data_IF_121262494914
#
_entry.id   IF_121262494914
#
_cell.length_a   1.000
_cell.length_b   1.000
_cell.length_c   1.000
_cell.angle_alpha   90.00
_cell.angle_beta   90.00
_cell.angle_gamma   90.00
#
_symmetry.space_group_name_H-M   'P 1'
#
loop_
_entity.id
_entity.type
_entity.pdbx_description
1 polymer ?
#
# COMPACT_ATOMS: atom_id res chain seq x y z
N UNK A 1 59.79 -17.54 -11.63
CA UNK A 1 59.17 -16.95 -12.80
C UNK A 1 57.80 -16.55 -12.20
N UNK A 2 57.43 -15.14 -11.80
CA UNK A 2 56.44 -14.26 -12.15
C UNK A 2 55.17 -15.10 -11.32
N UNK A 3 55.30 -14.02 -10.04
CA UNK A 3 54.96 -12.55 -9.73
C UNK A 3 53.50 -13.04 -8.18
N UNK A 4 53.93 -11.76 -7.42
CA UNK A 4 52.65 -11.77 -6.22
C UNK A 4 53.18 -10.34 -5.64
N UNK A 5 52.28 -9.54 -6.20
CA UNK A 5 51.77 -8.21 -5.51
C UNK A 5 50.31 -8.46 -4.62
N UNK A 6 50.40 -7.95 -3.34
CA UNK A 6 51.19 -6.83 -3.02
C UNK A 6 50.35 -5.53 -2.40
N UNK A 7 50.19 -5.91 -0.83
CA UNK A 7 49.16 -5.23 0.02
C UNK A 7 49.63 -3.52 0.33
N UNK A 8 48.90 -2.90 0.91
CA UNK A 8 49.38 -1.90 2.03
C UNK A 8 49.81 -0.29 1.49
N UNK A 9 48.77 0.69 1.91
CA UNK A 9 49.16 1.91 2.21
C UNK A 9 50.26 2.61 3.12
N UNK A 10 50.83 3.25 2.34
CA UNK A 10 51.68 4.10 3.47
C UNK A 10 51.31 5.71 3.68
N UNK A 11 51.19 6.15 4.67
CA UNK A 11 50.95 7.35 5.20
C UNK A 11 52.82 7.76 5.76
N UNK A 12 52.77 9.01 4.78
CA UNK A 12 54.00 9.86 5.49
C UNK A 12 54.53 10.53 4.62
N UNK A 13 54.13 12.03 4.50
CA UNK A 13 54.60 13.45 4.46
C UNK A 13 53.99 14.44 4.33
N UNK A 14 53.88 15.04 5.38
CA UNK A 14 53.70 16.38 5.66
C UNK A 14 55.23 16.74 5.96
N UNK A 15 55.34 17.63 4.93
CA UNK A 15 56.61 18.40 5.40
C UNK A 15 56.47 19.97 4.56
N UNK A 16 55.84 21.20 5.48
CA UNK A 16 56.47 22.30 5.70
C UNK A 16 57.55 23.12 4.80
N UNK A 17 56.76 23.91 3.57
CA UNK A 17 58.00 24.94 3.28
C UNK A 17 56.92 26.37 3.62
N UNK A 18 57.57 27.25 4.32
CA UNK A 18 57.28 28.74 4.17
C UNK A 18 58.20 29.97 3.05
N UNK A 19 56.81 30.42 2.91
CA UNK A 19 57.79 32.17 2.56
C UNK A 19 57.75 32.45 0.95
N UNK A 20 56.51 33.25 0.49
CA UNK A 20 57.02 34.61 -0.21
C UNK A 20 56.86 34.48 -1.63
N UNK A 21 55.87 34.33 -2.51
CA UNK A 21 56.00 35.63 -3.06
C UNK A 21 54.35 36.33 -3.28
N UNK A 22 54.16 37.59 -3.50
CA UNK A 22 53.12 38.12 -4.14
C UNK A 22 52.95 37.82 -5.62
N UNK A 23 51.90 37.57 -6.16
CA UNK A 23 51.00 38.10 -6.96
C UNK A 23 49.76 37.67 -6.95
N UNK A 24 49.15 38.85 -6.75
CA UNK A 24 47.51 38.81 -6.89
C UNK A 24 47.10 39.08 -7.99
N UNK A 25 46.40 37.93 -9.04
CA UNK A 25 45.72 38.12 -9.97
C UNK A 25 43.74 37.83 -9.64
N UNK A 26 43.39 39.14 -9.61
CA UNK A 26 42.05 38.99 -9.91
C UNK A 26 41.44 38.64 -10.86
N UNK A 27 40.66 37.50 -10.72
CA UNK A 27 39.65 36.97 -11.95
C UNK A 27 38.84 37.19 -11.36
N UNK A 28 37.72 37.72 -12.33
CA UNK A 28 36.98 38.36 -12.65
C UNK A 28 35.71 37.31 -12.56
N UNK A 29 34.61 37.62 -12.21
CA UNK A 29 33.34 36.16 -12.08
C UNK A 29 33.03 35.68 -12.94
N UNK A 30 33.09 36.32 -14.50
CA UNK A 30 32.45 36.10 -15.76
C UNK A 30 32.68 35.09 -16.64
N UNK A 31 34.70 34.41 -16.36
CA UNK A 31 34.71 34.26 -17.28
C UNK A 31 34.91 32.47 -17.22
N UNK A 32 33.83 31.75 -16.06
CA UNK A 32 34.08 30.31 -16.08
C UNK A 32 32.48 29.58 -16.73
N UNK A 33 31.83 30.76 -18.23
CA UNK A 33 30.58 30.90 -18.29
C UNK A 33 31.07 29.94 -19.95
N UNK A 34 31.92 29.81 -20.47
CA UNK A 34 31.73 29.77 -22.16
C UNK A 34 32.92 28.30 -22.39
N UNK A 35 33.40 27.77 -21.85
CA UNK A 35 33.77 26.61 -22.24
C UNK A 35 33.30 25.25 -21.87
N UNK A 36 32.35 24.85 -22.48
CA UNK A 36 31.51 23.79 -21.58
C UNK A 36 30.51 22.88 -22.50
N UNK A 37 30.41 23.61 -23.71
CA UNK A 37 29.73 23.41 -24.74
C UNK A 37 29.92 23.44 -26.13
N UNK A 38 30.90 22.40 -26.37
CA UNK A 38 31.37 21.90 -27.90
C UNK A 38 31.81 20.23 -27.65
N UNK A 39 30.89 19.40 -27.44
CA UNK A 39 31.01 18.09 -28.08
C UNK A 39 29.50 17.30 -28.01
N UNK A 40 29.09 17.19 -28.86
CA UNK A 40 27.23 16.23 -29.06
C UNK A 40 27.73 14.84 -29.04
N UNK A 41 27.96 14.60 -27.35
CA UNK A 41 27.54 12.92 -27.32
C UNK A 41 26.17 12.70 -26.62
N UNK A 42 25.77 12.05 -27.47
CA UNK A 42 24.59 10.84 -26.95
C UNK A 42 23.75 11.31 -25.97
N UNK A 43 22.45 11.23 -26.33
CA UNK A 43 21.15 11.64 -25.52
C UNK A 43 21.05 10.32 -24.80
N UNK A 44 21.63 9.89 -23.59
CA UNK A 44 21.31 8.77 -23.13
C UNK A 44 21.94 9.17 -21.50
N UNK A 45 22.31 10.04 -20.95
CA UNK A 45 22.56 10.46 -19.76
C UNK A 45 21.35 11.25 -18.89
N UNK A 46 20.47 9.77 -18.94
CA UNK A 46 19.16 11.06 -17.47
C UNK A 46 19.83 11.26 -16.64
N UNK A 47 19.47 12.48 -16.17
CA UNK A 47 19.64 12.77 -14.91
C UNK A 47 19.20 12.01 -13.55
N UNK A 48 20.10 11.13 -13.56
CA UNK A 48 20.31 10.61 -11.94
C UNK A 48 20.19 11.85 -11.10
N UNK A 49 18.93 12.42 -10.43
CA UNK A 49 18.96 13.52 -9.28
C UNK A 49 19.73 12.84 -8.38
N UNK A 50 20.91 13.28 -7.86
CA UNK A 50 21.60 12.61 -6.63
C UNK A 50 20.82 12.42 -5.72
N UNK A 51 20.59 10.90 -5.71
CA UNK A 51 19.30 10.40 -4.45
C UNK A 51 19.34 10.88 -3.11
N UNK A 52 20.33 11.46 -2.68
CA UNK A 52 20.01 12.18 -1.48
C UNK A 52 20.30 13.99 -1.00
N UNK A 53 20.68 14.55 -2.31
CA UNK A 53 21.34 15.50 -1.94
C UNK A 53 20.00 16.75 -1.54
N UNK A 54 18.97 16.50 -1.87
CA UNK A 54 17.63 17.40 -1.80
C UNK A 54 17.02 17.18 -1.30
N UNK A 55 16.53 15.47 -0.82
CA UNK A 55 15.63 14.68 -0.56
C UNK A 55 15.52 15.27 1.37
N UNK A 56 16.71 15.33 2.04
CA UNK A 56 16.44 15.67 3.38
C UNK A 56 16.26 17.20 4.12
N UNK A 57 16.42 17.83 3.06
CA UNK A 57 15.97 19.27 3.00
C UNK A 57 14.40 19.29 3.40
N UNK A 58 13.53 19.11 2.72
CA UNK A 58 12.05 18.69 3.55
C UNK A 58 11.60 17.40 3.72
N UNK A 59 12.38 16.30 3.88
CA UNK A 59 11.58 15.28 3.83
C UNK A 59 12.34 14.34 5.13
N UNK A 60 13.44 14.31 5.27
CA UNK A 60 14.30 13.38 6.22
C UNK A 60 14.00 13.56 7.51
N UNK A 61 13.17 14.44 7.93
CA UNK A 61 12.36 14.65 9.15
C UNK A 61 11.52 13.12 9.61
N UNK A 62 10.45 13.17 8.51
CA UNK A 62 9.29 12.09 8.07
C UNK A 62 10.26 10.91 7.75
N UNK A 63 11.27 11.14 7.22
CA UNK A 63 11.59 9.76 7.00
C UNK A 63 12.29 9.28 8.24
N UNK A 64 13.09 10.10 9.36
CA UNK A 64 13.18 9.43 10.31
C UNK A 64 12.70 9.08 11.66
N UNK A 65 11.31 9.74 11.35
CA UNK A 65 10.23 9.12 12.02
C UNK A 65 9.57 7.78 11.57
N UNK A 66 8.88 7.84 10.41
CA UNK A 66 8.92 6.94 10.08
C UNK A 66 9.76 4.87 9.98
N UNK A 67 11.00 5.41 9.83
CA UNK A 67 11.58 4.38 9.94
C UNK A 67 11.52 4.31 11.90
N UNK A 68 11.22 5.07 12.39
CA UNK A 68 11.29 4.89 13.86
C UNK A 68 10.06 4.02 14.11
N UNK A 69 9.17 4.29 13.59
CA UNK A 69 7.57 3.80 13.55
C UNK A 69 7.86 2.03 13.55
N UNK A 70 8.41 1.72 11.97
CA UNK A 70 8.83 0.79 11.94
C UNK A 70 9.44 -0.04 12.76
N UNK A 71 10.44 0.32 13.44
CA UNK A 71 10.99 -0.19 14.41
C UNK A 71 10.03 -0.73 15.68
N UNK A 72 8.96 0.20 15.83
CA UNK A 72 7.57 -0.27 16.72
C UNK A 72 6.44 -1.53 16.12
N UNK A 73 6.87 -2.17 15.16
CA UNK A 73 5.73 -3.27 14.62
C UNK A 73 6.21 -4.71 15.08
N UNK A 74 5.16 -5.31 15.38
CA UNK A 74 5.36 -6.36 16.54
C UNK A 74 6.16 -7.60 15.64
N UNK A 75 7.19 -8.11 16.10
CA UNK A 75 7.72 -9.20 15.98
C UNK A 75 7.07 -10.48 15.92
N UNK A 76 8.05 -11.52 15.05
CA UNK A 76 7.35 -13.18 15.85
C UNK A 76 7.47 -13.21 16.82
N UNK A 77 8.44 -12.57 17.68
CA UNK A 77 8.85 -13.23 19.51
C UNK A 77 6.90 -12.49 19.71
N UNK A 78 6.57 -11.57 19.64
CA UNK A 78 5.60 -10.62 20.08
C UNK A 78 4.13 -11.41 19.93
N UNK A 79 4.11 -12.06 18.74
CA UNK A 79 3.10 -12.90 18.14
C UNK A 79 2.98 -13.99 19.30
N UNK A 80 3.84 -14.83 18.84
CA UNK A 80 4.23 -15.97 19.71
C UNK A 80 3.57 -15.73 21.11
N UNK A 81 4.12 -14.47 21.95
CA UNK A 81 3.33 -14.22 23.27
C UNK A 81 2.04 -13.85 23.32
N UNK A 82 1.75 -13.63 22.40
CA UNK A 82 0.08 -13.34 22.24
C UNK A 82 -0.94 -14.35 21.80
N UNK A 83 -0.72 -15.00 21.37
CA UNK A 83 -0.49 -16.19 20.74
C UNK A 83 -1.33 -17.81 22.30
N UNK A 84 -0.40 -17.30 23.10
CA UNK A 84 -0.84 -17.80 24.80
C UNK A 84 -1.18 -17.56 25.54
N UNK A 85 -1.76 -16.14 25.14
CA UNK A 85 -2.98 -15.50 26.08
C UNK A 85 -4.20 -16.09 25.95
N UNK A 86 -4.67 -15.82 27.48
CA UNK A 86 -5.97 -17.11 28.06
C UNK A 86 -7.33 -15.74 27.76
N UNK A 87 -6.78 -14.78 27.64
CA UNK A 87 -7.71 -13.40 28.02
C UNK A 87 -7.50 -12.42 27.58
N UNK A 88 -8.57 -11.57 26.73
CA UNK A 88 -8.48 -10.01 26.08
C UNK A 88 -7.53 -9.27 26.77
N UNK A 89 -7.83 -9.10 28.45
CA UNK A 89 -6.38 -8.07 29.05
C UNK A 89 -5.61 -8.92 29.58
N UNK A 90 -4.78 -9.95 28.97
CA UNK A 90 -3.39 -10.73 29.42
C UNK A 90 -3.12 -9.68 27.85
N UNK A 91 -4.05 -10.11 26.10
CA UNK A 91 -3.13 -9.39 25.35
C UNK A 91 -3.32 -7.89 25.26
N UNK A 92 -4.29 -7.69 25.72
CA UNK A 92 -3.64 -5.66 26.06
C UNK A 92 -2.87 -5.36 27.15
N UNK A 93 -2.30 -6.28 28.09
CA UNK A 93 -0.86 -5.95 28.85
C UNK A 93 0.39 -6.49 27.92
N UNK A 94 -0.08 -7.66 27.05
CA UNK A 94 0.71 -7.99 26.06
C UNK A 94 1.52 -6.95 24.99
N UNK A 95 0.28 -6.01 24.63
CA UNK A 95 0.36 -5.27 23.67
C UNK A 95 0.97 -3.46 24.37
N UNK A 96 1.05 -4.06 25.83
CA UNK A 96 1.19 -2.40 26.02
C UNK A 96 2.49 -1.98 25.76
N UNK A 97 3.62 -2.51 25.52
CA UNK A 97 4.58 -1.57 25.22
C UNK A 97 4.90 -1.16 23.88
N UNK A 98 4.05 -1.50 23.20
CA UNK A 98 3.75 -1.34 21.66
C UNK A 98 2.22 0.06 21.31
N UNK A 99 1.57 -0.27 22.02
CA UNK A 99 -0.41 0.38 22.43
C UNK A 99 -0.39 0.74 23.58
N UNK A 100 0.34 1.05 24.50
CA UNK A 100 -0.15 1.00 25.92
C UNK A 100 -0.87 2.43 26.48
N UNK A 101 -0.29 3.64 25.59
CA UNK A 101 -0.93 4.70 25.73
C UNK A 101 -2.45 4.80 24.93
N UNK A 102 -3.05 4.42 24.26
CA UNK A 102 -3.79 4.19 23.82
C UNK A 102 -5.14 3.54 23.93
N UNK A 103 -4.05 1.70 24.85
CA UNK A 103 -5.19 0.87 25.45
C UNK A 103 -5.45 1.25 26.94
N UNK A 104 -4.75 2.43 27.59
CA UNK A 104 -5.21 2.52 28.90
C UNK A 104 -6.44 3.03 29.22
N UNK A 105 -7.24 3.76 28.38
CA UNK A 105 -8.14 4.06 28.09
C UNK A 105 -9.56 3.34 28.20
N UNK A 106 -8.86 1.79 27.84
CA UNK A 106 -9.94 0.65 27.35
C UNK A 106 -10.92 0.12 28.94
N UNK A 107 -11.77 -0.18 29.12
CA UNK A 107 -12.79 -0.98 30.42
C UNK A 107 -11.60 -2.60 30.45
N UNK A 108 -11.85 -2.77 31.55
CA UNK A 108 -11.37 -4.54 32.04
C UNK A 108 -11.94 -5.04 30.90
N UNK A 109 -11.39 -6.13 30.07
CA UNK A 109 -12.24 -7.21 29.18
C UNK A 109 -12.92 -6.03 28.27
N UNK A 110 -11.77 -5.68 27.61
CA UNK A 110 -12.37 -5.22 26.16
C UNK A 110 -12.86 -6.06 24.99
N UNK A 111 -13.72 -5.64 24.24
CA UNK A 111 -14.29 -6.21 23.27
C UNK A 111 -13.41 -6.43 22.01
N UNK A 112 -12.96 -7.27 21.09
CA UNK A 112 -12.43 -7.14 20.01
C UNK A 112 -12.20 -6.09 19.54
N UNK A 113 -13.71 -5.36 19.17
CA UNK A 113 -13.70 -4.49 18.39
C UNK A 113 -13.27 -3.33 19.04
N UNK A 114 -13.16 -2.83 20.28
CA UNK A 114 -12.90 -1.87 20.83
C UNK A 114 -11.38 -1.87 21.29
N UNK A 115 -11.18 -3.18 21.24
CA UNK A 115 -9.26 -3.07 20.73
C UNK A 115 -8.51 -2.82 19.68
N UNK A 116 -9.48 -3.18 18.22
CA UNK A 116 -9.06 -3.14 17.13
C UNK A 116 -9.39 -1.72 16.33
N UNK A 117 -10.47 -0.70 17.39
CA UNK A 117 -10.57 0.57 17.35
C UNK A 117 -9.66 1.13 17.86
N UNK A 118 -8.97 0.95 19.05
CA UNK A 118 -7.92 1.53 19.61
C UNK A 118 -6.13 1.66 18.85
N UNK A 119 -5.98 0.44 18.47
CA UNK A 119 -5.29 -0.07 17.39
C UNK A 119 -5.08 0.62 16.22
N UNK A 120 -6.25 1.12 15.79
CA UNK A 120 -6.60 1.42 14.66
C UNK A 120 -6.39 3.23 14.81
N UNK A 121 -6.86 4.11 16.11
CA UNK A 121 -6.92 5.33 16.23
C UNK A 121 -5.15 5.90 16.31
N UNK A 122 -4.28 4.43 16.94
CA UNK A 122 -2.90 4.89 17.02
C UNK A 122 -2.52 4.94 15.77
N UNK A 123 -2.60 4.56 14.17
CA UNK A 123 -1.95 4.36 12.82
C UNK A 123 -2.24 5.42 12.66
N UNK A 124 -4.23 5.82 12.69
CA UNK A 124 -4.45 7.15 12.20
C UNK A 124 -3.94 8.33 13.16
N UNK A 125 -3.46 8.33 14.48
CA UNK A 125 -3.07 9.93 15.11
C UNK A 125 -1.22 9.79 14.37
N UNK A 126 -0.84 8.86 14.03
CA UNK A 126 0.41 8.40 13.87
C UNK A 126 0.36 9.17 12.43
N UNK A 127 -0.26 8.49 11.65
CA UNK A 127 -0.53 9.37 9.83
C UNK A 127 -0.84 10.77 9.70
N UNK A 128 -1.47 10.91 10.32
CA UNK A 128 -2.29 12.63 10.65
C UNK A 128 -0.73 13.41 10.95
N UNK A 129 0.02 13.12 12.13
CA UNK A 129 1.20 13.61 12.92
C UNK A 129 2.17 13.41 11.56
N UNK A 130 2.43 12.45 10.53
CA UNK A 130 3.52 12.63 9.50
C UNK A 130 2.49 13.74 8.23
N UNK A 131 1.45 13.50 8.19
CA UNK A 131 0.57 14.41 7.16
C UNK A 131 0.83 15.62 7.33
N UNK A 132 0.49 16.48 8.64
CA UNK A 132 0.77 17.69 9.07
C UNK A 132 2.10 18.36 9.14
N UNK A 133 3.06 17.52 8.98
CA UNK A 133 4.48 18.15 8.94
C UNK A 133 4.87 17.75 7.48
N UNK A 134 4.02 17.19 6.64
CA UNK A 134 4.77 17.05 5.22
C UNK A 134 4.09 18.04 4.17
N UNK A 135 5.43 18.45 3.36
CA UNK A 135 4.81 19.40 2.13
C UNK A 135 5.48 18.99 0.76
N UNK A 136 4.66 19.95 0.14
CA UNK A 136 4.79 19.58 -1.51
C UNK A 136 4.72 18.73 -2.14
N UNK A 137 5.55 17.99 -3.14
CA UNK A 137 5.33 16.49 -3.47
C UNK A 137 5.00 15.00 -2.12
N UNK A 138 5.33 15.27 -1.20
CA UNK A 138 5.47 14.23 -0.64
C UNK A 138 3.91 14.24 0.55
N UNK A 139 3.70 16.08 0.25
CA UNK A 139 1.69 15.55 1.25
C UNK A 139 0.92 15.57 0.17
N UNK A 140 1.43 15.71 -1.22
CA UNK A 140 -0.03 14.94 -2.50
C UNK A 140 0.52 13.50 -2.16
N UNK A 141 1.60 13.04 -2.30
CA UNK A 141 1.68 11.52 -2.39
C UNK A 141 0.81 11.30 -0.82
N UNK A 142 1.13 11.37 0.19
CA UNK A 142 -0.26 11.02 1.21
C UNK A 142 -1.66 11.44 0.96
N UNK A 143 -1.45 12.39 0.45
CA UNK A 143 -2.92 12.64 -0.05
C UNK A 143 -3.76 11.86 -0.89
N UNK A 144 -3.06 11.41 -1.89
CA UNK A 144 -3.39 9.99 -2.27
C UNK A 144 -3.64 8.43 -1.25
N UNK A 145 -2.70 8.54 -0.85
CA UNK A 145 -2.93 7.07 0.02
C UNK A 145 -3.90 7.38 1.04
N UNK A 146 -4.92 8.46 1.24
CA UNK A 146 -5.80 8.62 1.65
C UNK A 146 -7.31 7.93 1.02
N UNK A 147 -7.42 8.95 -0.63
CA UNK A 147 -8.36 8.37 -1.45
C UNK A 147 -8.23 6.91 -2.02
N UNK A 148 -8.33 5.94 -1.15
CA UNK A 148 -8.13 4.48 -1.51
C UNK A 148 -9.78 4.66 -0.01
N UNK A 149 -9.25 4.90 1.34
CA UNK A 149 -10.71 5.28 2.07
C UNK A 149 -11.26 5.83 1.87
N UNK A 150 -11.12 6.73 1.16
CA UNK A 150 -12.43 8.33 0.67
C UNK A 150 -13.27 7.23 -0.02
N UNK A 151 -12.69 6.37 -1.56
CA UNK A 151 -13.67 5.62 -2.01
C UNK A 151 -14.25 4.63 -0.98
N UNK A 152 -14.40 3.80 -0.17
CA UNK A 152 -14.71 2.95 0.74
C UNK A 152 -16.22 3.67 1.59
N UNK A 153 -15.48 4.77 2.00
CA UNK A 153 -15.96 5.68 2.70
C UNK A 153 -17.36 6.28 1.93
N UNK A 154 -16.97 6.96 0.72
CA UNK A 154 -18.11 7.06 -0.47
C UNK A 154 -19.35 5.74 -0.91
N UNK A 155 -18.76 4.67 -0.92
CA UNK A 155 -19.39 3.66 -1.32
C UNK A 155 -20.02 3.12 -0.17
N UNK A 156 -19.68 3.43 1.34
CA UNK A 156 -20.75 3.08 2.40
C UNK A 156 -21.63 3.74 2.24
N UNK A 157 -21.64 5.14 2.45
CA UNK A 157 -22.82 6.31 2.22
C UNK A 157 -23.36 6.44 1.07
N UNK A 158 -23.38 5.95 -0.12
CA UNK A 158 -24.11 5.97 -1.39
C UNK A 158 -25.03 4.02 -0.77
N UNK A 159 -24.29 3.31 0.17
CA UNK A 159 -25.41 1.98 -0.01
C UNK A 159 -26.19 2.50 1.78
N UNK A 160 -26.25 3.50 2.07
CA UNK A 160 -26.17 3.60 3.37
C UNK A 160 -27.81 4.61 3.39
N UNK A 161 -27.20 5.40 2.10
CA UNK A 161 -28.53 6.19 1.07
C UNK A 161 -30.24 5.41 0.55
N UNK A 162 -29.33 4.36 -0.28
CA UNK A 162 -30.26 3.59 -1.39
C UNK A 162 -30.63 2.75 0.10
N UNK A 163 -30.48 2.76 0.91
CA UNK A 163 -31.56 1.62 1.80
C UNK A 163 -31.92 2.47 3.06
N UNK A 164 -31.93 3.63 3.04
CA UNK A 164 -32.91 4.65 4.34
C UNK A 164 -32.13 4.45 5.12
N UNK A 165 -30.87 4.36 5.43
CA UNK A 165 -30.37 4.17 6.68
C UNK A 165 -29.89 5.55 6.75
N UNK A 166 -29.99 5.85 8.78
CA UNK A 166 -29.23 7.22 9.23
C UNK A 166 -27.88 7.50 9.19
N UNK A 167 -27.74 8.05 7.75
CA UNK A 167 -26.08 8.20 8.02
C UNK A 167 -25.34 8.92 8.88
N UNK A 168 -25.92 9.09 10.09
CA UNK A 168 -24.86 9.36 11.15
C UNK A 168 -24.55 8.63 12.05
N UNK A 169 -25.51 7.02 12.07
CA UNK A 169 -25.18 6.00 12.48
C UNK A 169 -23.80 5.26 11.23
N UNK A 170 -23.82 5.17 9.35
CA UNK A 170 -22.95 5.22 9.09
C UNK A 170 -21.45 5.86 8.90
N UNK A 171 -21.55 7.39 9.38
CA UNK A 171 -20.36 7.48 10.06
C UNK A 171 -19.54 7.41 11.21
N UNK A 172 -20.24 6.52 11.93
CA UNK A 172 -19.32 6.07 13.42
C UNK A 172 -18.91 4.83 12.72
N UNK A 173 -18.93 4.35 11.42
CA UNK A 173 -18.25 3.22 10.72
C UNK A 173 -17.79 3.43 9.89
N UNK A 174 -17.13 4.91 9.22
CA UNK A 174 -16.11 5.14 8.17
C UNK A 174 -14.81 5.10 8.64
N UNK A 175 -13.93 4.75 8.12
CA UNK A 175 -12.66 4.75 7.80
C UNK A 175 -11.85 6.19 8.24
N UNK A 176 -11.40 6.34 9.78
CA UNK A 176 -10.81 7.85 10.00
C UNK A 176 -9.94 8.68 8.90
N UNK A 177 -9.68 7.82 8.14
CA UNK A 177 -8.22 7.71 7.01
C UNK A 177 -9.08 8.82 5.95
N UNK A 178 -10.08 8.29 5.45
CA UNK A 178 -11.15 8.69 4.75
C UNK A 178 -11.82 9.89 4.93
N UNK A 179 -11.50 10.24 5.99
CA UNK A 179 -12.97 11.41 6.31
C UNK A 179 -11.89 12.75 5.96
N UNK A 180 -13.29 13.50 5.50
CA UNK A 180 -12.83 14.93 5.52
C UNK A 180 -14.04 15.54 6.05
N UNK A 181 -13.51 17.30 6.09
CA UNK A 181 -14.16 17.98 6.75
C UNK A 181 -15.64 18.20 6.40
N UNK A 182 -16.10 17.87 4.83
CA UNK A 182 -17.50 17.94 4.67
C UNK A 182 -18.48 17.07 4.23
N UNK A 183 -17.67 15.98 5.08
CA UNK A 183 -18.32 14.36 5.16
C UNK A 183 -19.57 14.58 5.82
N UNK A 184 -20.55 15.41 6.57
CA UNK A 184 -21.53 15.51 6.95
C UNK A 184 -22.47 16.26 6.05
N UNK A 185 -21.89 16.85 5.18
CA UNK A 185 -22.60 17.33 3.91
C UNK A 185 -22.98 16.70 3.21
N UNK A 186 -22.56 14.98 2.75
CA UNK A 186 -23.02 14.38 1.86
C UNK A 186 -23.91 13.11 3.04
N UNK A 187 -24.54 13.46 4.13
CA UNK A 187 -25.23 13.40 4.85
C UNK A 187 -26.71 13.54 5.35
N UNK A 188 -26.78 15.09 4.65
CA UNK A 188 -27.81 15.68 4.40
C UNK A 188 -28.40 15.20 2.91
N UNK A 189 -27.93 14.83 2.43
CA UNK A 189 -28.11 14.46 0.78
C UNK A 189 -29.87 13.49 0.93
N UNK A 190 -30.78 13.49 0.30
CA UNK A 190 -31.96 12.81 0.03
C UNK A 190 -31.63 11.64 -0.81
N UNK A 191 -31.04 12.41 -1.64
CA UNK A 191 -31.71 11.72 -3.18
C UNK A 191 -30.08 11.29 -3.51
N UNK A 192 -29.92 10.53 -4.66
CA UNK A 192 -28.15 10.36 -5.07
C UNK A 192 -28.02 11.13 -6.20
N UNK A 193 -28.99 12.00 -6.76
CA UNK A 193 -28.32 13.51 -7.57
C UNK A 193 -27.67 14.16 -6.27
N UNK A 194 -28.15 14.43 -5.18
CA UNK A 194 -27.30 15.39 -4.42
C UNK A 194 -26.46 15.15 -3.73
N UNK A 195 -26.40 13.48 -3.41
CA UNK A 195 -25.18 13.52 -3.15
C UNK A 195 -23.91 13.22 -4.15
N UNK A 196 -24.57 12.78 -5.40
CA UNK A 196 -23.25 12.36 -6.43
C UNK A 196 -22.75 14.02 -6.26
N UNK A 197 -23.31 15.43 -6.75
CA UNK A 197 -23.46 16.96 -7.15
C UNK A 197 -22.20 17.07 -5.79
N UNK A 198 -22.77 16.81 -4.47
CA UNK A 198 -22.03 16.85 -3.20
C UNK A 198 -20.73 16.14 -3.23
N UNK A 199 -20.39 14.98 -3.61
CA UNK A 199 -19.24 14.68 -4.08
C UNK A 199 -18.39 15.27 -5.10
N UNK A 200 -18.72 15.46 -5.69
CA UNK A 200 -18.50 16.23 -6.42
C UNK A 200 -17.53 17.63 -6.75
N UNK A 201 -18.73 18.39 -5.91
CA UNK A 201 -17.65 19.84 -5.18
C UNK A 201 -16.89 19.44 -4.04
N UNK A 202 -17.14 18.64 -3.13
CA UNK A 202 -16.54 18.64 -2.12
C UNK A 202 -15.57 17.83 -1.57
N UNK A 203 -15.23 16.70 -2.38
CA UNK A 203 -14.14 15.73 -2.60
C UNK A 203 -12.81 15.73 -3.49
N UNK A 204 -12.30 15.50 -3.28
CA UNK A 204 -10.89 15.28 -4.66
C UNK A 204 -11.24 14.16 -5.91
N UNK A 205 -12.23 13.28 -5.09
CA UNK A 205 -12.22 12.04 -5.95
C UNK A 205 -13.12 12.66 -7.39
N UNK A 206 -13.56 14.38 -7.27
CA UNK A 206 -14.65 14.48 -8.43
C UNK A 206 -13.53 14.10 -10.25
N UNK A 207 -12.45 14.07 -10.41
CA UNK A 207 -12.08 13.61 -11.75
C UNK A 207 -12.08 11.92 -11.77
N UNK A 208 -12.68 11.28 -10.64
CA UNK A 208 -12.98 9.91 -11.25
C UNK A 208 -14.41 9.46 -11.49
N UNK A 209 -15.30 10.44 -10.91
CA UNK A 209 -16.78 10.29 -11.24
C UNK A 209 -16.95 10.82 -12.96
N UNK A 210 -16.00 12.06 -12.80
CA UNK A 210 -16.30 12.92 -14.55
C UNK A 210 -15.88 12.44 -15.42
N UNK A 211 -16.74 11.34 -16.21
CA UNK A 211 -16.13 10.53 -17.41
C UNK A 211 -16.75 8.99 -16.94
N UNK A 212 -16.85 8.50 -15.97
CA UNK A 212 -16.46 7.26 -15.38
C UNK A 212 -17.89 6.68 -14.61
N UNK A 213 -19.10 7.59 -14.44
CA UNK A 213 -20.01 7.74 -13.54
C UNK A 213 -21.17 8.49 -13.55
N UNK A 214 -22.32 8.37 -14.06
CA UNK A 214 -23.27 9.32 -13.69
C UNK A 214 -23.92 9.05 -12.66
N UNK A 215 -25.38 9.72 -12.50
CA UNK A 215 -26.19 9.48 -11.27
C UNK A 215 -26.71 8.61 -11.36
N UNK A 216 -27.10 8.34 -12.88
CA UNK A 216 -28.46 7.20 -12.98
C UNK A 216 -27.42 5.84 -12.51
N UNK A 217 -26.24 5.85 -13.03
CA UNK A 217 -25.54 4.62 -12.50
C UNK A 217 -25.21 4.20 -11.54
N UNK A 218 -25.52 5.15 -10.18
CA UNK A 218 -25.27 4.92 -8.74
C UNK A 218 -26.24 4.37 -8.49
N UNK A 219 -27.92 4.30 -8.76
CA UNK A 219 -28.95 3.92 -8.82
C UNK A 219 -28.99 2.19 -9.71
N UNK A 220 -28.93 2.60 -10.65
CA UNK A 220 -28.80 1.07 -11.86
C UNK A 220 -27.74 -0.25 -11.02
N UNK A 221 -26.49 0.47 -11.14
CA UNK A 221 -25.66 -0.60 -10.60
C UNK A 221 -25.67 -1.31 -9.33
N UNK A 222 -24.42 -1.77 -9.77
CA UNK A 222 -24.07 -2.78 -8.14
C UNK A 222 -23.03 -1.84 -7.11
N UNK A 223 -22.59 -1.44 -6.41
CA UNK A 223 -22.14 -0.79 -5.58
C UNK A 223 -20.76 -1.10 -5.58
N UNK A 224 -20.77 -2.54 -5.79
CA UNK A 224 -19.16 -3.25 -6.27
C UNK A 224 -18.68 -2.68 -7.25
N UNK A 225 -19.37 -2.66 -8.14
CA UNK A 225 -18.86 -2.04 -9.77
C UNK A 225 -18.57 -0.54 -9.78
N UNK A 226 -19.14 0.35 -9.14
CA UNK A 226 -18.68 1.30 -8.50
C UNK A 226 -17.64 2.06 -7.88
N UNK A 227 -17.38 1.10 -6.84
CA UNK A 227 -16.53 1.13 -6.34
C UNK A 227 -15.28 0.37 -6.82
N UNK A 228 -15.62 -0.65 -7.48
CA UNK A 228 -14.14 -1.23 -8.36
C UNK A 228 -14.19 -0.06 -9.72
N UNK A 229 -15.14 1.19 -10.06
CA UNK A 229 -15.22 1.75 -11.29
C UNK A 229 -13.68 3.08 -10.62
N UNK A 230 -14.50 3.38 -9.65
CA UNK A 230 -13.81 4.53 -8.62
C UNK A 230 -11.87 4.23 -8.45
N UNK A 231 -12.15 3.04 -7.68
CA UNK A 231 -10.78 2.61 -7.40
C UNK A 231 -9.76 2.58 -8.73
N UNK A 232 -9.72 1.43 -9.85
CA UNK A 232 -9.60 1.91 -11.05
C UNK A 232 -8.97 3.06 -11.33
N UNK A 233 -9.64 4.05 -11.51
CA UNK A 233 -9.23 5.35 -11.78
C UNK A 233 -8.05 5.97 -10.86
N UNK A 234 -8.94 5.73 -9.83
CA UNK A 234 -7.64 6.02 -8.87
C UNK A 234 -6.16 5.46 -8.99
N UNK A 235 -6.53 4.26 -8.94
CA UNK A 235 -4.88 3.44 -9.26
C UNK A 235 -4.24 4.13 -9.90
N UNK A 236 -4.99 4.00 -11.36
CA UNK A 236 -4.08 4.12 -12.75
C UNK A 236 -3.84 6.20 -12.75
N UNK A 237 -4.88 7.00 -11.73
CA UNK A 237 -3.95 8.77 -11.76
C UNK A 237 -3.31 8.49 -10.78
N UNK A 238 -2.88 7.37 -9.50
CA UNK A 238 -1.81 7.63 -8.77
C UNK A 238 -0.70 6.58 -9.26
N UNK A 239 -0.46 6.02 -10.44
CA UNK A 239 0.35 4.99 -11.11
C UNK A 239 0.94 6.65 -11.48
N UNK A 240 0.43 7.39 -12.76
CA UNK A 240 0.77 8.24 -13.26
C UNK A 240 1.07 9.28 -12.82
N UNK A 241 0.86 9.34 -11.44
CA UNK A 241 2.11 10.54 -10.08
C UNK A 241 2.76 9.90 -10.15
N UNK A 242 2.72 8.73 -9.47
CA UNK A 242 4.07 8.39 -9.21
C UNK A 242 5.14 8.47 -10.51
N UNK A 243 4.65 8.33 -11.57
CA UNK A 243 5.75 7.72 -12.80
C UNK A 243 6.47 9.48 -13.36
N UNK A 244 5.16 10.00 -13.35
CA UNK A 244 5.36 11.39 -14.14
C UNK A 244 5.58 12.74 -13.60
N UNK A 245 5.55 12.69 -12.07
CA UNK A 245 5.59 13.55 -11.14
C UNK A 245 6.91 14.01 -11.13
N UNK A 246 7.87 15.63 -11.58
CA UNK A 246 8.75 15.86 -11.65
C UNK A 246 9.94 15.75 -10.59
N UNK A 247 9.21 15.44 -9.28
CA UNK A 247 9.65 15.06 -8.01
C UNK A 247 10.17 13.75 -7.75
N UNK A 248 9.31 12.64 -8.18
CA UNK A 248 9.19 11.31 -8.05
C UNK A 248 9.86 10.34 -9.19
N UNK A 249 9.24 11.01 -10.26
CA UNK A 249 9.80 10.52 -12.01
C UNK A 249 11.42 10.27 -11.64
N UNK A 250 11.87 8.94 -11.99
CA UNK A 250 13.38 8.68 -12.12
C UNK A 250 13.81 8.61 -10.87
N UNK A 251 13.53 9.04 -9.45
CA UNK A 251 13.51 8.79 -8.21
C UNK A 251 13.12 7.02 -7.79
N UNK A 252 14.07 6.22 -6.55
CA UNK A 252 13.70 5.38 -5.91
C UNK A 252 12.00 5.06 -5.64
N UNK A 253 12.02 6.37 -5.43
CA UNK A 253 10.44 5.93 -5.05
C UNK A 253 9.13 5.64 -6.02
N UNK A 254 10.18 6.02 -7.30
CA UNK A 254 9.19 5.66 -8.71
C UNK A 254 8.97 4.49 -8.70
N UNK A 255 10.56 3.81 -8.70
CA UNK A 255 10.42 2.36 -8.97
C UNK A 255 10.16 1.23 -8.01
N UNK A 256 10.40 1.54 -6.78
CA UNK A 256 9.19 0.82 -5.08
C UNK A 256 7.89 1.05 -5.47
N UNK A 257 7.67 2.09 -5.31
CA UNK A 257 6.13 2.82 -5.67
C UNK A 257 5.57 2.11 -6.55
N UNK A 258 6.06 1.91 -7.61
CA UNK A 258 5.58 0.82 -8.96
C UNK A 258 5.19 -0.58 -8.88
N UNK A 259 6.35 -0.77 -8.54
CA UNK A 259 5.80 -2.39 -8.43
C UNK A 259 4.89 -2.68 -6.94
N UNK A 260 4.92 -1.87 -6.35
CA UNK A 260 4.12 -1.48 -5.18
C UNK A 260 2.25 -1.85 -6.10
N UNK A 261 1.87 -0.52 -6.48
CA UNK A 261 0.80 -0.13 -7.56
C UNK A 261 0.71 -1.47 -8.28
N UNK A 262 1.53 -2.18 -9.31
CA UNK A 262 1.54 -3.14 -10.39
C UNK A 262 0.81 -4.07 -9.49
N UNK A 263 1.48 -4.88 -8.55
CA UNK A 263 0.97 -5.77 -7.57
C UNK A 263 -0.64 -5.73 -7.16
N UNK A 264 -0.52 -4.56 -6.03
CA UNK A 264 -2.45 -4.28 -6.28
C UNK A 264 -3.31 -4.07 -7.20
N UNK A 265 -2.75 -3.81 -8.37
CA UNK A 265 -3.67 -3.73 -10.36
C UNK A 265 -3.75 -4.99 -10.47
N UNK A 266 -2.83 -6.02 -10.04
CA UNK A 266 -3.06 -7.44 -10.73
C UNK A 266 -3.64 -8.27 -9.40
N UNK A 267 -3.78 -7.99 -8.11
CA UNK A 267 -4.40 -8.87 -7.11
C UNK A 267 -6.18 -8.05 -7.22
N UNK A 268 -5.96 -7.06 -7.62
CA UNK A 268 -7.52 -6.53 -7.39
C UNK A 268 -8.41 -7.11 -9.10
N UNK A 269 -7.43 -7.12 -10.33
CA UNK A 269 -7.70 -7.93 -11.17
C UNK A 269 -8.18 -9.24 -11.46
N UNK A 270 -7.11 -9.82 -10.42
CA UNK A 270 -7.54 -11.32 -9.91
C UNK A 270 -8.98 -11.70 -9.86
N UNK A 271 -8.90 -11.02 -8.01
CA UNK A 271 -9.58 -10.64 -7.58
C UNK A 271 -11.64 -10.54 -7.73
N UNK A 272 -11.94 -9.56 -9.17
CA UNK A 272 -12.54 -9.23 -9.39
C UNK A 272 -13.12 -10.08 -10.59
N UNK A 273 -11.81 -10.72 -11.17
CA UNK A 273 -12.07 -12.00 -12.24
C UNK A 273 -12.85 -12.95 -11.37
N UNK A 274 -12.10 -13.61 -10.48
CA UNK A 274 -13.06 -14.56 -9.36
C UNK A 274 -14.26 -14.63 -8.51
N UNK A 275 -14.53 -13.19 -8.54
CA UNK A 275 -15.69 -12.77 -7.58
C UNK A 275 -16.86 -12.85 -8.93
N UNK A 276 -16.55 -12.70 -10.19
CA UNK A 276 -17.12 -12.24 -11.30
C UNK A 276 -18.06 -13.76 -11.55
N UNK A 277 -17.65 -14.76 -11.12
CA UNK A 277 -18.11 -16.10 -11.61
C UNK A 277 -19.33 -16.12 -10.51
N UNK A 278 -20.08 -16.78 -11.50
CA UNK A 278 -21.92 -17.03 -11.13
C UNK A 278 -22.64 -15.81 -11.18
N UNK A 279 -22.01 -14.61 -11.59
CA UNK A 279 -22.92 -13.02 -11.19
C UNK A 279 -23.53 -13.03 -12.94
N UNK A 280 -24.00 -11.99 -12.74
CA UNK A 280 -24.75 -11.12 -14.50
C UNK A 280 -23.68 -10.51 -15.21
N UNK A 281 -22.41 -10.63 -14.69
CA UNK A 281 -21.24 -9.23 -14.71
C UNK A 281 -21.08 -10.07 -16.55
N UNK A 282 -21.01 -8.93 -17.57
CA UNK A 282 -20.25 -8.97 -18.84
C UNK A 282 -18.82 -9.40 -18.88
N UNK A 283 -18.36 -10.03 -19.94
CA UNK A 283 -16.82 -9.88 -19.94
C UNK A 283 -16.96 -8.83 -20.25
N UNK A 284 -17.49 -8.00 -21.13
CA UNK A 284 -16.95 -6.43 -21.45
C UNK A 284 -17.11 -5.45 -20.29
N UNK A 285 -17.75 -5.67 -19.49
CA UNK A 285 -18.12 -4.79 -18.21
C UNK A 285 -17.10 -5.16 -17.71
N UNK A 286 -16.40 -6.29 -17.03
CA UNK A 286 -15.28 -6.79 -16.17
C UNK A 286 -14.02 -6.11 -16.97
N UNK A 287 -13.87 -6.56 -18.10
CA UNK A 287 -12.62 -5.98 -18.63
C UNK A 287 -12.62 -4.19 -18.47
N UNK A 288 -13.70 -3.22 -18.38
CA UNK A 288 -13.68 -1.91 -18.09
C UNK A 288 -13.27 -1.94 -16.58
N UNK A 289 -13.28 -2.61 -15.71
CA UNK A 289 -13.33 -2.54 -14.23
C UNK A 289 -11.39 -3.12 -13.84
N UNK A 290 -11.03 -3.40 -15.25
CA UNK A 290 -9.19 -3.51 -14.73
C UNK A 290 -8.54 -2.13 -14.86
N UNK A 291 -7.75 -1.87 -14.29
CA UNK A 291 -6.59 -1.11 -14.21
C UNK A 291 -6.10 -1.18 -15.86
N UNK A 292 -5.52 -0.53 -16.00
CA UNK A 292 -4.43 -0.30 -17.46
C UNK A 292 -3.36 -0.41 -17.33
N UNK A 293 -2.33 -0.97 -15.97
CA UNK A 293 -1.35 -1.16 -15.78
C UNK A 293 -1.14 -2.88 -14.52
N UNK A 294 0.17 -2.82 -14.89
CA UNK A 294 0.39 -3.66 -13.59
C UNK A 294 1.26 -5.31 -14.64
N UNK A 295 1.52 -5.83 -13.87
CA UNK A 295 2.48 -7.09 -14.39
C UNK A 295 1.73 -7.89 -15.60
N UNK A 296 0.24 -8.04 -15.28
CA UNK A 296 -0.48 -8.89 -16.20
C UNK A 296 -1.00 -8.13 -17.72
N UNK A 297 -0.99 -6.66 -17.61
CA UNK A 297 -1.23 -5.41 -19.08
C UNK A 297 -0.04 -5.98 -19.59
N UNK A 298 -0.52 -6.28 -20.85
CA UNK A 298 -1.68 -6.19 -21.52
C UNK A 298 -2.35 -7.63 -21.90
N UNK A 299 -1.54 -8.43 -21.73
CA UNK A 299 -2.13 -10.06 -22.79
C UNK A 299 -2.57 -10.53 -21.03
N UNK A 300 -2.20 -10.68 -20.32
CA UNK A 300 -2.73 -11.23 -19.04
C UNK A 300 -4.18 -10.80 -18.55
N UNK A 301 -4.16 -9.53 -18.88
CA UNK A 301 -5.67 -8.87 -18.49
C UNK A 301 -6.85 -9.13 -19.59
N UNK A 302 -6.44 -9.02 -20.96
CA UNK A 302 -7.43 -9.53 -21.85
C UNK A 302 -7.45 -11.44 -21.45
N UNK A 303 -6.41 -11.99 -21.10
CA UNK A 303 -7.14 -13.76 -20.95
C UNK A 303 -7.59 -13.68 -19.61
N UNK A 304 -7.85 -12.84 -18.80
CA UNK A 304 -8.45 -12.73 -17.54
C UNK A 304 -9.68 -12.30 -17.96
N UNK A 305 -10.27 -11.58 -19.08
CA UNK A 305 -10.91 -10.62 -19.36
C UNK A 305 -11.90 -12.19 -20.15
N UNK A 306 -11.30 -12.87 -20.60
CA UNK A 306 -12.09 -14.39 -21.23
C UNK A 306 -11.94 -14.99 -20.70
N UNK A 307 -11.37 -15.67 -19.38
CA UNK A 307 -11.81 -16.34 -18.23
C UNK A 307 -13.13 -16.89 -17.79
N UNK A 308 -13.78 -17.97 -18.05
CA UNK A 308 -15.10 -18.57 -17.87
C UNK A 308 -14.63 -19.37 -16.03
N UNK A 309 -13.68 -19.59 -15.84
CA UNK A 309 -13.81 -20.87 -14.67
C UNK A 309 -11.93 -20.37 -14.26
N UNK A 310 -11.93 -20.99 -12.94
CA UNK A 310 -10.45 -20.82 -12.30
C UNK A 310 -9.20 -21.45 -12.86
N UNK A 311 -9.28 -22.12 -14.08
CA UNK A 311 -8.45 -22.91 -15.00
C UNK A 311 -7.86 -21.90 -15.98
N UNK A 312 -9.09 -21.44 -16.26
CA UNK A 312 -8.86 -20.00 -17.17
C UNK A 312 -8.21 -18.92 -16.31
N UNK A 313 -8.08 -18.28 -15.64
CA UNK A 313 -7.61 -17.55 -14.84
C UNK A 313 -6.25 -17.84 -14.45
N UNK A 314 -6.01 -19.26 -14.22
CA UNK A 314 -4.77 -19.95 -13.98
C UNK A 314 -3.79 -19.25 -15.05
N UNK A 315 -4.65 -19.86 -16.08
CA UNK A 315 -3.35 -20.10 -17.52
C UNK A 315 -3.58 -18.37 -18.31
N UNK A 316 -4.19 -17.62 -17.54
CA UNK A 316 -4.33 -16.33 -17.72
C UNK A 316 -2.96 -15.66 -16.63
N UNK A 317 -2.71 -16.22 -15.87
CA UNK A 317 -1.42 -15.91 -14.74
C UNK A 317 0.19 -16.54 -15.06
N UNK A 318 -0.14 -17.32 -15.41
CA UNK A 318 1.03 -18.72 -15.88
C UNK A 318 2.17 -17.72 -16.46
N UNK A 319 2.09 -16.41 -17.03
CA UNK A 319 3.22 -15.80 -17.78
C UNK A 319 4.58 -15.08 -16.17
N UNK A 320 3.49 -15.34 -15.52
CA UNK A 320 4.29 -14.60 -14.23
C UNK A 320 4.32 -15.49 -13.17
N UNK A 321 6.10 -16.08 -13.04
CA UNK A 321 6.68 -16.92 -12.31
C UNK A 321 5.54 -16.72 -10.81
N UNK A 322 5.61 -15.83 -10.18
CA UNK A 322 4.76 -15.53 -8.99
C UNK A 322 3.52 -15.78 -8.66
N UNK A 323 2.87 -15.22 -9.67
CA UNK A 323 1.54 -15.60 -9.23
C UNK A 323 0.96 -16.91 -9.78
N UNK A 324 1.67 -17.71 -10.78
CA UNK A 324 2.07 -19.28 -10.93
C UNK A 324 2.10 -20.27 -9.70
N UNK A 325 3.77 -19.80 -9.09
CA UNK A 325 3.82 -20.47 -7.49
C UNK A 325 2.33 -20.28 -6.78
N UNK A 326 1.52 -19.41 -6.36
CA UNK A 326 0.40 -18.77 -5.38
C UNK A 326 -0.92 -19.56 -6.20
N UNK A 327 -0.80 -20.30 -7.14
CA UNK A 327 -2.12 -21.03 -8.22
C UNK A 327 -1.65 -22.38 -7.92
N UNK A 328 -0.25 -22.83 -7.65
CA UNK A 328 -0.01 -23.80 -7.23
C UNK A 328 0.02 -24.60 -6.01
N UNK A 329 -0.02 -23.49 -5.22
CA UNK A 329 0.10 -23.66 -4.00
C UNK A 329 -0.72 -24.52 -3.20
N UNK A 330 -1.74 -23.17 -3.64
CA UNK A 330 -3.39 -23.39 -3.28
C UNK A 330 -4.05 -24.93 -3.40
N UNK A 331 -3.57 -25.41 -4.99
CA UNK A 331 -4.14 -26.96 -4.52
C UNK A 331 -4.82 -26.93 -6.11
N UNK A 332 -5.53 -24.77 -6.66
CA UNK A 332 -6.29 -24.64 -7.72
C UNK A 332 -5.42 -25.75 -8.99
N UNK A 333 -4.42 -26.01 -8.90
CA UNK A 333 -3.93 -26.42 -10.35
C UNK A 333 -3.78 -27.70 -10.94
N UNK A 334 -4.51 -28.33 -10.18
CA UNK A 334 -4.56 -29.87 -10.45
C UNK A 334 -6.33 -30.08 -10.79
N UNK A 335 -6.33 -30.36 -11.58
CA UNK A 335 -7.84 -30.29 -12.71
C UNK A 335 -7.95 -31.88 -12.48
N UNK A 336 -9.04 -32.21 -11.22
CA UNK A 336 -9.54 -33.67 -11.00
C UNK A 336 -10.74 -33.56 -10.45
N UNK A 337 -11.64 -33.34 -10.50
CA UNK A 337 -13.10 -33.12 -10.02
C UNK A 337 -13.18 -34.44 -8.70
N UNK A 338 -13.08 -34.41 -7.58
CA UNK A 338 -13.68 -35.20 -6.51
C UNK A 338 -13.59 -34.80 -5.26
N UNK A 339 -15.00 -34.18 -4.76
CA UNK A 339 -14.61 -33.95 -3.50
C UNK A 339 -14.60 -34.86 -2.42
N UNK A 340 -14.05 -34.66 -1.35
CA UNK A 340 -13.33 -35.34 -0.31
C UNK A 340 -12.56 -36.44 -0.33
N UNK A 341 -11.81 -36.31 0.49
CA UNK A 341 -10.72 -37.59 1.35
C UNK A 341 -9.32 -37.52 1.10
N UNK A 342 -9.00 -36.80 1.59
CA UNK A 342 -7.38 -37.51 2.77
C UNK A 342 -6.80 -38.75 2.16
N UNK A 343 -5.47 -38.02 1.75
CA UNK A 343 -3.89 -38.68 1.65
C UNK A 343 -2.75 -38.17 0.55
N UNK A 344 -2.19 -37.28 1.61
CA UNK A 344 -0.43 -37.25 1.09
C UNK A 344 0.03 -37.14 3.25
N UNK A 345 0.60 -37.94 3.69
CA UNK A 345 0.81 -37.49 4.96
C UNK A 345 2.11 -36.85 5.32
N UNK A 346 2.30 -36.05 5.91
CA UNK A 346 3.35 -35.15 6.32
C UNK A 346 2.90 -34.15 7.02
N UNK A 347 2.92 -33.64 8.20
CA UNK A 347 2.35 -32.99 9.17
C UNK A 347 2.36 -31.56 8.82
N UNK A 348 0.63 -30.98 9.48
CA UNK A 348 0.88 -29.71 9.21
C UNK A 348 0.56 -28.80 8.52
N UNK A 349 0.53 -29.00 7.33
CA UNK A 349 0.21 -27.82 6.39
C UNK A 349 -1.17 -27.25 5.96
N UNK A 350 -1.91 -26.55 6.80
CA UNK A 350 -2.91 -25.18 6.47
C UNK A 350 -2.95 -24.89 5.35
N UNK A 351 -3.35 -25.15 4.56
CA UNK A 351 -3.37 -25.23 3.05
C UNK A 351 -3.67 -23.34 2.85
N UNK A 352 -2.76 -22.23 2.73
CA UNK A 352 -3.46 -20.83 3.01
C UNK A 352 -4.13 -20.79 1.94
N UNK A 353 -5.05 -20.12 1.90
CA UNK A 353 -5.70 -19.41 0.58
C UNK A 353 -4.83 -18.58 -0.33
N UNK A 354 -5.53 -18.66 -1.50
CA UNK A 354 -4.75 -17.04 -2.04
C UNK A 354 -4.98 -16.24 -1.91
N UNK A 355 -5.77 -15.76 -1.06
CA UNK A 355 -5.63 -14.14 -0.54
C UNK A 355 -4.84 -14.16 0.20
N UNK A 356 -4.58 -15.35 1.66
CA UNK A 356 -3.41 -15.17 2.13
C UNK A 356 -1.94 -15.15 1.42
N UNK A 357 -1.45 -15.52 0.23
CA UNK A 357 -0.55 -15.88 -0.22
C UNK A 357 -0.60 -14.29 -0.79
N UNK A 358 -1.27 -13.61 -1.21
CA UNK A 358 -1.29 -12.51 -1.88
C UNK A 358 -1.18 -10.93 -0.56
N UNK A 359 -1.21 -11.56 0.66
CA UNK A 359 -1.09 -10.66 1.86
C UNK A 359 0.15 -10.76 1.66
N UNK A 360 0.78 -12.35 2.08
CA UNK A 360 2.20 -12.63 2.22
C UNK A 360 3.01 -11.59 1.54
N UNK A 361 2.83 -11.75 -0.15
CA UNK A 361 3.74 -11.34 -0.73
C UNK A 361 3.65 -9.29 -1.15
N UNK A 362 2.68 -9.16 -0.74
CA UNK A 362 2.42 -7.71 -0.03
C UNK A 362 2.95 -6.96 1.17
N UNK A 363 3.30 -8.06 2.29
CA UNK A 363 4.27 -7.65 3.12
C UNK A 363 5.58 -7.29 2.84
N UNK A 364 5.92 -8.53 2.01
CA UNK A 364 7.35 -9.00 1.26
C UNK A 364 7.39 -7.65 0.95
N UNK A 365 7.14 -7.23 -0.36
CA UNK A 365 7.07 -6.18 -0.73
C UNK A 365 7.51 -4.91 0.04
N UNK A 366 6.50 -4.69 0.82
CA UNK A 366 6.16 -3.49 1.80
C UNK A 366 7.51 -3.79 2.95
N UNK A 367 8.14 -5.08 3.25
CA UNK A 367 9.16 -4.80 3.62
C UNK A 367 10.74 -4.62 3.10
N UNK A 368 10.70 -4.79 1.66
CA UNK A 368 11.90 -4.91 1.02
C UNK A 368 12.06 -3.38 0.89
N UNK A 369 10.59 -2.61 0.67
CA UNK A 369 10.83 -1.06 0.83
C UNK A 369 11.89 -0.37 1.77
N UNK A 370 11.58 -0.89 2.77
CA UNK A 370 12.45 -0.05 4.17
C UNK A 370 14.15 0.07 3.85
N UNK A 371 14.53 -1.23 2.89
CA UNK A 371 16.17 -1.69 2.66
C UNK A 371 16.80 -0.57 1.28
N UNK A 372 15.60 0.43 1.00
CA UNK A 372 15.95 1.65 -0.11
C UNK A 372 16.11 2.92 1.02
N UNK A 373 16.57 3.77 0.26
CA UNK A 373 16.68 5.54 1.57
C UNK A 373 16.29 6.61 0.47
N UNK A 374 15.56 7.57 1.38
CA UNK A 374 15.33 9.02 0.51
C UNK A 374 14.42 8.36 -0.65
N UNK A 375 13.35 7.77 0.32
CA UNK A 375 11.79 7.36 -0.49
C UNK A 375 10.53 7.45 0.07
N UNK A 376 9.74 8.10 -0.77
CA UNK A 376 8.75 8.25 0.03
C UNK A 376 7.51 6.48 0.33
N UNK A 377 8.32 5.88 -0.32
CA UNK A 377 7.37 4.70 -0.37
C UNK A 377 7.64 4.13 1.04
N UNK A 378 8.43 4.19 1.98
CA UNK A 378 8.07 3.67 2.92
C UNK A 378 7.15 4.69 3.82
N UNK A 379 6.37 5.47 3.56
CA UNK A 379 5.00 5.75 4.12
C UNK A 379 4.39 5.08 3.96
N UNK A 380 3.95 4.68 2.64
CA UNK A 380 2.66 3.90 1.97
C UNK A 380 3.27 2.50 2.57
N UNK A 381 4.48 1.64 2.76
CA UNK A 381 4.68 0.35 3.63
C UNK A 381 4.28 0.41 4.15
N UNK A 382 4.83 1.41 5.16
CA UNK A 382 4.18 1.28 6.56
C UNK A 382 3.09 1.32 7.01
N UNK A 383 2.36 1.81 6.50
CA UNK A 383 0.69 1.78 6.78
C UNK A 383 0.45 0.45 6.70
N UNK A 384 0.42 0.16 4.68
CA UNK A 384 0.14 -1.14 4.48
C UNK A 384 0.82 -2.62 5.36
N UNK A 385 1.68 -2.34 6.32
CA UNK A 385 2.16 -3.39 7.34
C UNK A 385 1.63 -3.07 8.92
N UNK A 386 1.24 -1.71 9.08
CA UNK A 386 0.45 -1.68 10.24
C UNK A 386 -1.05 -1.63 10.10
N UNK A 387 -1.65 -2.10 8.85
CA UNK A 387 -3.01 -2.64 8.82
C UNK A 387 -2.96 -3.87 9.16
N UNK A 388 -1.79 -4.60 8.10
CA UNK A 388 -1.70 -6.21 8.62
C UNK A 388 -1.56 -6.44 10.37
N UNK A 389 -0.64 -5.76 10.78
CA UNK A 389 -0.89 -5.85 12.59
C UNK A 389 -2.09 -5.70 13.08
N UNK A 390 -2.42 -5.08 12.78
CA UNK A 390 -3.98 -4.37 12.88
C UNK A 390 -4.81 -5.70 12.77
N UNK A 391 -5.26 -5.95 11.88
CA UNK A 391 -5.72 -7.28 11.27
C UNK A 391 -5.48 -8.75 11.60
N UNK A 392 -3.77 -8.95 12.39
CA UNK A 392 -3.36 -10.43 13.17
C UNK A 392 -3.56 -9.70 14.49
N UNK A 393 -3.86 -8.91 15.10
CA UNK A 393 -4.05 -8.47 16.30
C UNK A 393 -5.25 -8.70 16.70
N UNK A 394 -6.22 -8.24 15.66
CA UNK A 394 -7.69 -8.61 15.61
C UNK A 394 -8.01 -10.20 15.27
N UNK A 395 -7.63 -10.56 14.58
CA UNK A 395 -7.31 -12.23 14.31
C UNK A 395 -7.09 -12.91 15.94
N UNK A 396 -5.95 -12.44 16.52
CA UNK A 396 -5.63 -13.30 17.41
C UNK A 396 -6.84 -12.97 18.66
N UNK A 397 -7.12 -12.07 19.10
CA UNK A 397 -7.99 -11.51 19.68
C UNK A 397 -9.38 -12.39 19.77
N UNK A 398 -9.81 -12.13 18.60
CA UNK A 398 -10.85 -12.79 18.22
C UNK A 398 -11.13 -14.55 18.33
N UNK A 399 -9.83 -15.09 17.93
CA UNK A 399 -9.64 -16.12 18.54
C UNK A 399 -9.47 -17.06 19.82
N UNK A 400 -8.82 -16.16 20.61
CA UNK A 400 -8.86 -15.53 21.94
C UNK A 400 -10.67 -15.63 22.65
N UNK A 401 -10.90 -14.68 22.33
CA UNK A 401 -12.70 -14.53 22.60
C UNK A 401 -13.54 -15.66 22.53
N UNK A 402 -13.18 -16.13 20.96
CA UNK A 402 -14.11 -17.14 21.11
C UNK A 402 -13.65 -18.37 21.07
N UNK A 403 -12.47 -18.80 22.44
CA UNK A 403 -11.57 -19.52 22.29
C UNK A 403 -11.38 -20.80 21.51
N UNK A 404 -11.00 -20.41 20.14
CA UNK A 404 -11.16 -21.53 19.14
C UNK A 404 -9.56 -21.16 18.70
N UNK A 405 -8.73 -21.89 19.15
CA UNK A 405 -6.82 -21.62 19.47
C UNK A 405 -6.80 -22.54 17.98
N UNK A 406 -7.58 -23.47 17.40
CA UNK A 406 -6.87 -24.22 16.58
C UNK A 406 -6.26 -23.28 15.10
N UNK A 407 -6.55 -22.49 14.79
CA UNK A 407 -5.83 -21.75 13.30
C UNK A 407 -5.12 -20.00 14.15
N UNK A 408 -5.31 -20.35 15.36
CA UNK A 408 -4.74 -18.92 15.59
C UNK A 408 -3.24 -18.61 15.67
N UNK A 409 -2.55 -19.65 15.00
CA UNK A 409 -1.57 -19.53 14.37
C UNK A 409 -2.03 -18.83 12.93
N UNK A 410 -2.30 -18.46 12.77
CA UNK A 410 -2.96 -18.55 11.18
C UNK A 410 -3.22 -16.48 10.91
N UNK A 411 -1.78 -16.27 11.43
CA UNK A 411 -1.54 -14.46 10.95
C UNK A 411 -0.15 -14.38 10.32
N UNK A 412 -0.36 -13.09 9.46
CA UNK A 412 1.09 -13.15 8.93
C UNK A 412 2.04 -12.26 9.51
N UNK A 413 2.96 -13.00 10.04
CA UNK A 413 4.05 -11.90 10.46
C UNK A 413 5.55 -12.14 9.62
N UNK A 414 5.85 -10.62 9.65
CA UNK A 414 6.88 -10.30 8.71
C UNK A 414 7.95 -10.10 8.91
N UNK A 415 8.38 -9.53 10.26
CA UNK A 415 9.36 -8.88 11.35
C UNK A 415 10.02 -10.04 12.29
#
# INVERSE_FOLDING_TARGET
MLEADGTSADWRKFVLIRSRDLMVAQVEPWELHKTLNTHPLSNNHQAFKMEGLFFNVNNGYIEGIVRGYRNSLLTSQNYNNMTQCETIDDLKLQLGPAYGDFLSSLPPNPSTSSLAAKTTDKLISEFRYLRANAVGSLAKFMDYLTYGYMIDNVALLITGTLHERDTRELMERCHPLGWFETMPVLCVATNMEELYNSVLIETPLAPYFKGSLSHQDLDELNIEIVRNTLYKNYLEDFYNFVTTDSDIAGTPTSEVMSEMLEFEADRRSINITLNSFGTELSKQDRKKLYPTFGKLFPDGILMLSRADDIEGVRLAVEGNSDYKSYFDQTGLGQGGGVGAGNMSGGAGSDTKSLEDLFYQKEMEISKNAFTRQFTYSIVYAWIKLREQEIRNITWIAECIAQNQKERIGNYISVF
#
